data_IF_078003346853
#
_entry.id   IF_078003346853
#
_cell.length_a   1.000
_cell.length_b   1.000
_cell.length_c   1.000
_cell.angle_alpha   90.00
_cell.angle_beta   90.00
_cell.angle_gamma   90.00
#
_symmetry.space_group_name_H-M   'P 1'
#
loop_
_entity.id
_entity.type
_entity.pdbx_description
1 polymer ?
#
# COMPACT_ATOMS: atom_id res chain seq x y z
N UNK A 1 6.26 -18.09 12.20
CA UNK A 1 5.31 -17.08 12.69
C UNK A 1 6.00 -15.77 11.19
N UNK A 2 5.23 -15.37 10.51
CA UNK A 2 5.19 -14.94 9.15
C UNK A 2 6.12 -13.61 9.61
N UNK A 3 6.20 -12.73 9.20
CA UNK A 3 6.95 -11.36 9.11
C UNK A 3 6.65 -10.26 8.39
N UNK A 4 6.53 -9.01 8.58
CA UNK A 4 7.27 -8.25 7.37
C UNK A 4 7.66 -8.63 6.58
N UNK A 5 9.63 -8.83 6.91
CA UNK A 5 9.89 -9.32 5.72
C UNK A 5 10.02 -10.16 5.32
N UNK A 6 9.06 -11.33 5.51
CA UNK A 6 8.57 -11.79 4.33
C UNK A 6 7.67 -12.30 3.70
N UNK A 7 7.61 -10.67 3.73
CA UNK A 7 6.43 -10.22 2.36
C UNK A 7 7.13 -9.16 1.66
N UNK A 8 7.99 -8.74 2.12
CA UNK A 8 9.03 -7.94 1.35
C UNK A 8 9.82 -8.62 0.61
N UNK A 9 10.20 -9.93 0.91
CA UNK A 9 10.75 -11.22 0.19
C UNK A 9 10.46 -11.51 -0.53
N UNK A 10 9.29 -11.83 -0.64
CA UNK A 10 7.92 -12.45 -1.47
C UNK A 10 7.91 -11.03 -2.47
N UNK A 11 7.51 -10.23 -2.13
CA UNK A 11 7.13 -9.33 -3.01
C UNK A 11 8.32 -8.62 -3.83
N UNK A 12 9.69 -8.75 -3.47
CA UNK A 12 11.22 -8.67 -4.07
C UNK A 12 11.05 -9.63 -5.33
N UNK A 13 10.58 -10.79 -5.10
CA UNK A 13 10.87 -12.19 -6.27
C UNK A 13 10.05 -11.61 -7.41
N UNK A 14 8.56 -11.06 -6.90
CA UNK A 14 7.60 -10.66 -8.50
C UNK A 14 7.28 -9.32 -8.60
N UNK A 15 8.44 -8.56 -8.61
CA UNK A 15 8.25 -6.99 -8.89
C UNK A 15 7.26 -6.67 -8.04
N UNK A 16 7.49 -7.00 -6.76
CA UNK A 16 6.36 -6.20 -5.56
C UNK A 16 4.58 -5.97 -6.09
N UNK A 17 4.76 -6.79 -7.09
CA UNK A 17 3.49 -6.82 -7.40
C UNK A 17 2.52 -7.52 -6.00
N UNK A 18 1.17 -7.16 -5.67
CA UNK A 18 0.05 -7.62 -4.64
C UNK A 18 -0.73 -7.38 -4.66
N UNK A 19 -1.54 -8.46 -4.53
CA UNK A 19 -3.43 -8.10 -4.96
C UNK A 19 -4.20 -7.43 -3.40
N UNK A 20 -4.68 -6.38 -3.75
CA UNK A 20 -5.48 -5.57 -2.49
C UNK A 20 -6.72 -5.92 -3.08
N UNK A 21 -7.41 -6.17 -1.40
CA UNK A 21 -8.71 -6.63 -1.47
C UNK A 21 -9.44 -6.25 -0.27
N UNK A 22 -10.76 -5.14 -0.76
CA UNK A 22 -11.34 -3.91 -0.21
C UNK A 22 -12.48 -4.38 0.00
N UNK A 23 -13.70 -3.92 0.82
CA UNK A 23 -14.84 -4.29 1.17
C UNK A 23 -15.84 -2.97 0.29
N UNK A 24 -16.48 -3.92 -0.80
CA UNK A 24 -17.84 -3.02 -1.30
C UNK A 24 -19.14 -2.54 0.25
N UNK A 25 -19.37 -1.05 0.08
CA UNK A 25 -20.78 -1.04 0.96
C UNK A 25 -21.33 -2.33 0.91
N UNK A 26 -21.82 -2.92 0.21
CA UNK A 26 -23.05 -4.42 0.15
C UNK A 26 -22.19 -5.69 0.78
N UNK A 27 -20.72 -5.68 1.10
CA UNK A 27 -19.55 -6.47 1.55
C UNK A 27 -19.20 -7.45 0.79
N UNK A 28 -19.39 -7.12 -0.81
CA UNK A 28 -18.70 -7.75 -1.57
C UNK A 28 -17.46 -7.63 -1.50
N UNK A 29 -16.60 -8.37 -2.31
CA UNK A 29 -15.31 -7.72 -2.39
C UNK A 29 -14.58 -7.38 -3.87
N UNK A 30 -13.71 -5.93 -3.39
CA UNK A 30 -13.27 -5.87 -4.98
C UNK A 30 -11.56 -6.07 -4.93
N UNK A 31 -11.29 -6.62 -5.85
CA UNK A 31 -9.62 -6.76 -5.69
C UNK A 31 -9.06 -6.08 -6.70
N UNK A 32 -7.81 -5.67 -6.75
CA UNK A 32 -6.85 -5.29 -7.82
C UNK A 32 -5.48 -5.60 -7.09
N UNK A 33 -4.70 -5.62 -8.66
CA UNK A 33 -3.39 -5.74 -8.15
C UNK A 33 -2.94 -4.72 -8.21
N UNK A 34 -1.48 -3.61 -7.40
CA UNK A 34 -0.59 -2.95 -7.48
C UNK A 34 0.46 -3.34 -6.90
N UNK A 35 1.53 -2.30 -7.14
CA UNK A 35 2.68 -2.62 -6.33
C UNK A 35 2.97 -1.89 -5.37
N UNK A 36 3.37 -2.85 -4.10
CA UNK A 36 3.34 -2.26 -2.77
C UNK A 36 4.66 -2.38 -2.13
N UNK A 37 5.29 -1.87 -0.76
CA UNK A 37 6.34 -2.07 -0.32
C UNK A 37 5.89 -1.67 1.25
N UNK A 38 6.76 -2.08 2.00
CA UNK A 38 7.03 -1.90 3.41
C UNK A 38 7.96 -0.68 3.83
N UNK A 39 7.62 0.40 4.22
CA UNK A 39 7.94 1.40 5.12
C UNK A 39 7.63 2.31 5.97
N UNK A 40 8.41 3.07 6.64
CA UNK A 40 7.88 3.81 7.74
C UNK A 40 7.34 4.56 8.46
N UNK A 41 6.07 4.88 8.36
CA UNK A 41 5.09 5.83 8.60
C UNK A 41 5.47 7.31 8.62
N UNK A 42 5.20 8.54 7.79
CA UNK A 42 6.21 9.39 7.75
C UNK A 42 5.82 10.15 9.29
N UNK A 43 4.84 10.14 10.04
CA UNK A 43 4.43 10.76 11.27
C UNK A 43 4.52 9.92 12.44
N UNK A 44 3.84 8.86 12.41
CA UNK A 44 4.35 7.76 13.63
C UNK A 44 6.14 7.05 13.72
N UNK A 45 6.31 6.65 12.28
CA UNK A 45 7.75 6.09 12.00
C UNK A 45 7.51 4.37 12.12
N UNK A 46 6.32 3.29 12.59
CA UNK A 46 5.72 2.43 12.25
C UNK A 46 5.67 1.55 11.02
N UNK A 47 5.97 0.41 10.96
CA UNK A 47 6.06 0.22 9.91
C UNK A 47 4.93 -0.33 9.13
N UNK A 48 4.61 -0.32 8.03
CA UNK A 48 3.08 -0.21 7.20
C UNK A 48 3.13 -0.32 6.10
N UNK A 49 2.75 -0.82 5.51
CA UNK A 49 2.78 -1.46 3.56
C UNK A 49 2.22 -0.17 3.06
N UNK A 50 2.33 0.36 1.87
CA UNK A 50 2.31 1.13 1.32
C UNK A 50 1.78 0.83 0.01
N UNK A 51 1.06 1.77 -1.26
CA UNK A 51 1.19 1.70 -2.04
C UNK A 51 -0.19 3.08 -2.45
N UNK A 52 0.76 2.88 -3.91
CA UNK A 52 0.21 4.67 -4.63
C UNK A 52 -1.37 3.92 -5.52
N UNK A 53 -2.13 4.99 -5.30
CA UNK A 53 -3.45 4.54 -6.20
C UNK A 53 -3.72 5.90 -6.56
N UNK A 54 -4.94 5.72 -7.63
CA UNK A 54 -6.03 6.73 -8.13
C UNK A 54 -7.35 6.45 -8.27
N UNK A 55 -7.03 4.50 -8.29
CA UNK A 55 -8.17 4.13 -8.39
C UNK A 55 -9.75 4.63 -7.34
N UNK A 56 -10.78 5.08 -8.11
CA UNK A 56 -11.97 5.78 -7.20
C UNK A 56 -12.95 4.42 -6.50
N UNK A 57 -13.10 3.28 -6.76
CA UNK A 57 -13.31 2.06 -6.56
C UNK A 57 -12.78 2.01 -5.29
N UNK A 58 -11.48 1.70 -4.92
CA UNK A 58 -10.58 1.11 -4.21
C UNK A 58 -10.93 2.24 -3.30
N UNK A 59 -10.50 3.49 -3.59
CA UNK A 59 -10.43 4.90 -2.41
C UNK A 59 -11.83 4.59 -1.62
N UNK A 60 -12.80 4.93 -2.28
CA UNK A 60 -14.26 5.16 -2.02
C UNK A 60 -14.32 3.90 -0.94
N UNK A 61 -14.18 2.71 -0.92
CA UNK A 61 -14.26 1.65 -0.14
C UNK A 61 -13.54 1.77 1.24
N UNK A 62 -11.88 2.12 1.20
CA UNK A 62 -11.25 2.63 1.86
C UNK A 62 -11.88 3.49 3.01
N UNK A 63 -12.24 4.54 1.97
CA UNK A 63 -12.85 6.22 3.32
C UNK A 63 -13.92 5.75 3.94
N UNK A 64 -14.75 4.66 3.88
CA UNK A 64 -16.22 4.06 4.43
C UNK A 64 -15.83 3.02 5.07
N UNK A 65 -15.09 1.64 4.52
CA UNK A 65 -14.32 1.14 5.15
C UNK A 65 -13.29 0.49 5.18
N UNK A 66 -12.18 0.85 6.10
CA UNK A 66 -10.99 1.11 6.21
C UNK A 66 -10.21 -0.52 6.31
N UNK A 67 -10.86 -1.72 6.26
CA UNK A 67 -10.27 -2.72 6.34
C UNK A 67 -9.35 -3.24 4.98
N UNK A 68 -8.53 -3.41 5.22
CA UNK A 68 -8.17 -4.28 3.60
C UNK A 68 -6.98 -5.44 3.56
N UNK A 69 -7.02 -6.08 3.03
CA UNK A 69 -5.96 -7.42 3.24
C UNK A 69 -5.41 -7.11 1.84
N UNK A 70 -3.67 -7.73 2.28
CA UNK A 70 -2.94 -7.26 0.88
C UNK A 70 -1.59 -8.67 0.41
N UNK A 71 -1.46 -9.28 -0.35
CA UNK A 71 -1.76 -10.98 -0.78
C UNK A 71 -0.32 -10.20 -1.66
N UNK A 72 1.10 -10.98 -1.21
CA UNK A 72 2.32 -10.88 -1.92
C UNK A 72 2.50 -12.12 -2.21
N UNK A 73 2.38 -12.68 -3.13
CA UNK A 73 3.13 -14.18 -4.56
C UNK A 73 3.96 -14.12 -5.13
N UNK A 74 4.56 -15.28 -5.05
CA UNK A 74 5.80 -15.41 -6.26
C UNK A 74 5.87 -16.92 -6.14
N UNK A 75 5.43 -17.31 -7.34
CA UNK A 75 4.59 -19.07 -7.77
C UNK A 75 3.88 -19.58 -6.23
N UNK A 76 4.63 -20.54 -5.93
CA UNK A 76 3.17 -20.97 -4.64
C UNK A 76 3.75 -20.10 -3.88
N UNK A 77 4.70 -19.80 -3.25
CA UNK A 77 4.95 -18.87 -2.29
C UNK A 77 4.22 -17.75 -2.20
N UNK A 78 3.61 -17.79 -0.91
CA UNK A 78 2.65 -16.33 -0.78
C UNK A 78 2.65 -15.80 0.64
N UNK A 79 2.23 -14.66 0.90
CA UNK A 79 2.16 -14.05 2.42
C UNK A 79 0.92 -12.98 2.68
N UNK A 80 0.34 -12.89 3.54
CA UNK A 80 -1.02 -11.61 3.40
C UNK A 80 -0.82 -11.05 5.07
N UNK A 81 -1.05 -9.63 4.64
CA UNK A 81 -1.11 -8.70 5.48
C UNK A 81 -2.41 -8.43 5.62
N UNK A 82 -3.15 -8.57 6.81
CA UNK A 82 -4.33 -8.00 7.37
C UNK A 82 -4.54 -6.86 7.99
N UNK A 83 -5.44 -5.52 8.03
CA UNK A 83 -4.67 -4.70 8.37
C UNK A 83 -6.16 -3.32 8.19
N UNK A 84 -5.31 -2.41 8.70
CA UNK A 84 -6.58 -0.49 8.65
C UNK A 84 -5.27 0.19 7.84
N UNK A 85 -6.02 0.70 6.85
CA UNK A 85 -5.71 1.83 6.15
C UNK A 85 -5.99 2.71 6.13
N UNK A 86 -5.14 3.83 6.04
CA UNK A 86 -5.00 5.24 6.11
C UNK A 86 -4.94 6.10 5.15
N UNK A 87 -5.17 7.07 4.32
CA UNK A 87 -5.49 7.41 2.78
C UNK A 87 -4.70 8.63 3.03
N UNK A 88 -3.96 9.11 2.42
CA UNK A 88 -2.66 10.61 2.22
C UNK A 88 -2.69 11.20 0.86
N UNK A 89 -3.93 11.91 0.57
CA UNK A 89 -3.73 12.42 -0.67
C UNK A 89 -4.45 14.02 -1.22
N UNK A 90 -4.74 14.26 -2.31
CA UNK A 90 -5.71 15.62 -2.39
C UNK A 90 -6.57 15.55 -1.80
N UNK A 91 -7.48 14.66 -1.25
CA UNK A 91 -8.71 14.54 -1.01
C UNK A 91 -9.38 13.86 0.14
N UNK A 92 -7.50 13.57 0.72
CA UNK A 92 -7.56 12.71 2.26
C UNK A 92 -6.66 13.87 3.01
N UNK A 93 -7.04 14.78 3.63
CA UNK A 93 -6.16 15.90 4.39
C UNK A 93 -5.60 15.13 5.24
N UNK A 94 -4.06 15.02 6.01
CA UNK A 94 -3.80 14.86 6.83
C UNK A 94 -3.13 15.95 7.66
N UNK A 95 -3.41 16.38 8.76
CA UNK A 95 -3.21 17.49 9.40
C UNK A 95 -1.41 17.46 9.75
N UNK A 96 -1.15 16.45 9.76
CA UNK A 96 0.34 16.46 10.31
C UNK A 96 1.15 15.86 9.01
N UNK A 97 0.71 16.60 7.29
CA UNK A 97 1.24 15.91 6.42
C UNK A 97 0.90 16.74 5.40
N UNK A 98 1.64 17.58 5.42
CA UNK A 98 1.42 19.10 4.46
C UNK A 98 1.65 18.54 2.94
N UNK A 99 1.25 19.61 1.72
CA UNK A 99 1.24 19.54 0.49
C UNK A 99 2.64 18.43 0.14
N UNK A 100 3.87 19.38 0.90
CA UNK A 100 4.97 18.52 0.15
C UNK A 100 5.44 17.65 0.82
N UNK A 101 5.37 17.35 1.94
CA UNK A 101 4.94 15.85 3.15
C UNK A 101 4.43 14.54 2.02
N UNK A 102 3.72 15.34 1.15
CA UNK A 102 2.83 14.66 0.37
C UNK A 102 3.61 13.78 -0.41
N UNK A 103 3.98 15.18 -1.66
CA UNK A 103 5.00 14.79 -2.46
C UNK A 103 6.12 13.74 -1.88
N UNK A 104 6.88 13.61 -0.84
CA UNK A 104 7.54 12.77 -0.15
C UNK A 104 7.36 11.72 0.02
N UNK A 105 6.03 11.75 0.60
CA UNK A 105 5.24 10.34 0.93
C UNK A 105 5.17 9.41 -0.44
N UNK A 106 4.64 10.19 -1.65
CA UNK A 106 4.67 9.77 -2.73
C UNK A 106 6.03 9.24 -3.25
N UNK A 107 6.93 9.45 -3.37
CA UNK A 107 8.08 8.99 -3.61
C UNK A 107 8.74 8.13 -2.57
N UNK A 108 8.56 8.11 -1.65
CA UNK A 108 8.78 7.32 -0.78
C UNK A 108 7.95 5.79 -0.95
N UNK A 109 6.80 5.40 -0.83
CA UNK A 109 5.84 4.68 -1.44
C UNK A 109 6.50 4.05 -2.70
N UNK A 110 6.89 4.64 -3.53
CA UNK A 110 6.95 4.48 -4.75
C UNK A 110 8.44 3.47 -4.91
N UNK A 111 9.16 4.09 -3.85
CA UNK A 111 10.81 3.66 -3.98
C UNK A 111 10.79 2.26 -3.32
N UNK A 112 9.75 2.35 -1.70
CA UNK A 112 9.79 1.04 -1.53
C UNK A 112 9.05 -0.25 -1.96
N UNK A 113 8.09 -0.04 -2.72
CA UNK A 113 7.74 -0.65 -4.07
C UNK A 113 8.53 -1.27 -4.90
N UNK A 114 9.64 -0.74 -5.31
CA UNK A 114 10.75 -0.91 -5.58
C UNK A 114 10.82 -0.10 -7.42
N UNK A 115 10.25 0.94 -7.35
CA UNK A 115 10.20 2.02 -8.27
C UNK A 115 11.72 2.49 -7.95
N UNK A 116 12.26 3.29 -9.06
CA UNK A 116 13.13 3.65 -9.13
C UNK A 116 13.49 5.37 -10.21
N UNK A 117 13.79 6.64 -9.86
CA UNK A 117 13.24 7.43 -11.24
C UNK A 117 14.42 8.20 -11.37
N UNK A 118 15.03 8.45 -12.63
CA UNK A 118 15.71 9.91 -12.93
C UNK A 118 15.49 10.97 -13.18
N UNK A 119 14.29 11.32 -12.38
CA UNK A 119 13.71 12.94 -12.75
C UNK A 119 12.51 13.12 -11.65
N UNK A 120 12.81 13.20 -10.95
CA UNK A 120 12.08 13.15 -9.85
C UNK A 120 10.47 14.44 -9.83
N UNK A 121 10.92 15.30 -10.31
CA UNK A 121 10.28 16.37 -10.65
C UNK A 121 9.21 15.85 -11.79
N UNK A 122 9.87 15.63 -13.19
CA UNK A 122 8.43 15.12 -13.50
C UNK A 122 7.49 13.74 -12.72
N UNK A 123 7.92 12.88 -12.09
CA UNK A 123 7.26 11.94 -11.04
C UNK A 123 6.46 12.89 -10.37
N UNK A 124 6.93 14.07 -9.29
CA UNK A 124 5.78 14.86 -9.04
C UNK A 124 5.15 15.47 -9.42
N UNK A 125 4.69 15.76 -10.59
CA UNK A 125 3.98 16.50 -11.84
C UNK A 125 2.89 15.61 -12.12
N UNK A 126 3.82 14.22 -12.52
CA UNK A 126 2.78 13.22 -12.99
C UNK A 126 1.73 13.29 -11.45
N UNK A 127 1.78 12.96 -10.73
CA UNK A 127 1.53 12.64 -9.62
C UNK A 127 0.17 13.56 -9.20
N UNK A 128 0.77 14.51 -8.60
CA UNK A 128 -0.13 16.02 -9.31
C UNK A 128 -1.35 15.57 -9.91
N UNK A 129 -0.67 15.64 -11.03
CA UNK A 129 -1.82 15.73 -12.77
C UNK A 129 -2.79 14.70 -12.15
N UNK A 130 -2.23 13.52 -11.67
CA UNK A 130 -3.65 12.43 -11.41
C UNK A 130 -4.09 12.42 -10.46
N UNK A 131 -3.70 12.83 -9.40
CA UNK A 131 -4.35 12.91 -8.31
C UNK A 131 -4.12 11.61 -7.57
N UNK A 132 -3.42 11.24 -7.74
CA UNK A 132 -2.61 9.90 -6.58
C UNK A 132 -2.46 10.43 -4.89
N UNK A 133 -2.98 9.16 -4.41
CA UNK A 133 -3.26 9.17 -2.89
C UNK A 133 -2.02 7.93 -2.51
N UNK A 134 -1.63 8.30 -1.64
CA UNK A 134 -0.83 7.25 -0.71
C UNK A 134 -1.92 6.62 0.24
N UNK A 135 -2.04 5.16 0.18
CA UNK A 135 -2.92 4.37 1.14
C UNK A 135 -1.60 3.73 1.80
N UNK A 136 -1.62 3.65 3.26
CA UNK A 136 -0.84 3.22 4.38
C UNK A 136 -1.34 2.48 5.01
N UNK A 137 -1.29 0.63 4.80
CA UNK A 137 -1.99 -0.13 5.96
C UNK A 137 -1.13 -0.43 6.99
N UNK A 138 -1.48 -0.18 8.13
CA UNK A 138 -1.47 -0.40 9.44
C UNK A 138 -1.36 -1.90 9.80
N UNK A 139 -0.73 -2.96 9.69
CA UNK A 139 -0.69 -4.65 9.86
C UNK A 139 -0.95 -5.03 11.09
N UNK A 140 -2.31 -5.73 10.99
CA UNK A 140 -2.72 -6.02 12.15
C UNK A 140 -2.88 -8.00 12.39
N UNK A 141 -2.99 -8.53 11.27
CA UNK A 141 -2.30 -9.95 10.94
C UNK A 141 -1.62 -10.03 9.69
N UNK A 142 -0.49 -11.20 10.02
CA UNK A 142 0.62 -11.49 8.96
C UNK A 142 0.32 -13.27 9.20
N UNK A 143 -0.15 -13.70 7.86
CA UNK A 143 0.23 -15.04 7.36
C UNK A 143 0.82 -15.11 6.26
N UNK A 144 1.21 -16.64 6.09
CA UNK A 144 1.47 -17.42 5.53
C UNK A 144 0.99 -18.69 5.18
N UNK A 145 1.65 -19.43 3.61
CA UNK A 145 1.60 -20.69 3.35
C UNK A 145 3.06 -21.08 3.74
N UNK A 146 4.00 -20.47 4.56
CA UNK A 146 5.10 -21.13 5.45
C UNK A 146 4.81 -21.10 6.47
N UNK A 147 3.81 -20.34 7.13
CA UNK A 147 3.64 -20.92 8.57
C UNK A 147 2.74 -21.89 8.46
N UNK A 148 3.23 -22.40 9.88
CA UNK A 148 2.27 -23.47 10.65
C UNK A 148 0.71 -23.32 10.53
N UNK A 149 -0.08 -23.79 9.77
CA UNK A 149 -1.47 -23.58 9.86
C UNK A 149 -1.80 -22.78 8.76
N UNK A 150 -0.76 -22.34 7.74
CA UNK A 150 -1.75 -21.48 6.87
C UNK A 150 -2.02 -22.64 6.06
#
# INVERSE_FOLDING_TARGET
MTTLQDLVDIGRSDQYLAVVSTLRGDATIQSSVVNAGVLAHPVTGSDVIGFVTYGRAKLSNLRSRPQVSITFRSGWQWATAEGRAELVGPGDVNPHIDTDGLRLLLRAVFTAAGGSHDDWDAYDRTMAEQGRTAVLMTPARLYSNQSSGA
#
